data_IF_705216665624
#
_entry.id   IF_705216665624
#
_cell.length_a   1.000
_cell.length_b   1.000
_cell.length_c   1.000
_cell.angle_alpha   90.00
_cell.angle_beta   90.00
_cell.angle_gamma   90.00
#
_symmetry.space_group_name_H-M   'P 1'
#
loop_
_entity.id
_entity.type
_entity.pdbx_description
1 polymer ?
#
# COMPACT_ATOMS: atom_id res chain seq x y z
N UNK A 1 21.96 26.84 8.54
CA UNK A 1 22.31 25.71 7.27
C UNK A 1 21.67 25.04 6.89
N UNK A 2 21.31 25.96 5.63
CA UNK A 2 20.33 25.65 4.92
C UNK A 2 20.78 26.15 3.31
N UNK A 3 20.45 25.07 2.78
CA UNK A 3 20.98 24.94 0.79
C UNK A 3 21.69 24.36 0.02
N UNK A 4 22.66 23.31 0.68
CA UNK A 4 23.58 22.76 -0.34
C UNK A 4 22.68 21.73 -0.96
N UNK A 5 21.20 21.34 -0.32
CA UNK A 5 20.61 20.19 -1.56
C UNK A 5 20.45 20.80 -2.72
N UNK A 6 20.05 21.73 -2.88
CA UNK A 6 19.65 22.69 -4.46
C UNK A 6 20.44 22.58 -5.18
N UNK A 7 21.80 23.25 -4.84
CA UNK A 7 23.18 23.19 -5.42
C UNK A 7 23.31 21.77 -6.11
N UNK A 8 23.83 20.72 -5.54
CA UNK A 8 23.92 19.32 -5.75
C UNK A 8 23.11 18.78 -7.19
N UNK A 9 21.63 19.33 -6.94
CA UNK A 9 20.40 18.61 -8.22
C UNK A 9 20.91 19.55 -8.77
N UNK A 10 21.24 21.00 -9.04
CA UNK A 10 21.46 21.15 -10.58
C UNK A 10 22.74 21.12 -11.19
N UNK A 11 23.95 20.80 -10.33
CA UNK A 11 25.29 20.52 -10.62
C UNK A 11 25.00 19.34 -11.96
N UNK A 12 23.81 18.12 -11.01
CA UNK A 12 23.94 16.94 -11.54
C UNK A 12 23.20 16.85 -13.10
N UNK A 13 22.39 17.74 -12.81
CA UNK A 13 21.35 17.89 -14.27
C UNK A 13 22.03 18.65 -14.86
N UNK A 14 23.09 19.47 -15.04
CA UNK A 14 23.49 20.06 -16.03
C UNK A 14 25.10 19.22 -16.64
N UNK A 15 25.55 18.18 -15.71
CA UNK A 15 26.58 17.51 -16.19
C UNK A 15 25.80 16.26 -16.81
N UNK A 16 24.69 16.03 -17.16
CA UNK A 16 23.96 14.99 -17.60
C UNK A 16 23.52 15.42 -18.52
N UNK A 17 23.19 16.57 -19.00
CA UNK A 17 22.87 17.34 -19.92
C UNK A 17 23.95 17.34 -21.26
N UNK A 18 25.32 17.83 -20.16
CA UNK A 18 26.44 17.94 -21.05
C UNK A 18 26.90 16.44 -21.64
N UNK A 19 27.02 15.53 -21.04
CA UNK A 19 27.33 14.10 -21.20
C UNK A 19 26.68 13.80 -22.29
N UNK A 20 24.70 14.21 -22.84
CA UNK A 20 23.63 13.54 -23.77
C UNK A 20 24.65 14.31 -25.06
N UNK A 21 24.60 15.55 -24.96
CA UNK A 21 25.31 16.68 -25.90
C UNK A 21 26.93 16.23 -26.95
N UNK A 22 27.43 15.41 -26.22
CA UNK A 22 29.04 15.19 -26.60
C UNK A 22 28.66 13.20 -26.51
N UNK A 23 27.89 12.77 -26.48
CA UNK A 23 27.86 11.31 -26.41
C UNK A 23 26.23 10.81 -26.92
N UNK A 24 25.62 11.52 -27.63
CA UNK A 24 24.23 11.17 -28.55
C UNK A 24 24.28 9.46 -28.28
N UNK A 25 23.10 8.32 -28.29
CA UNK A 25 22.91 7.51 -27.82
C UNK A 25 23.58 6.40 -27.11
N UNK A 26 24.42 7.25 -26.22
CA UNK A 26 25.19 6.13 -25.32
C UNK A 26 24.78 6.60 -23.75
N UNK A 27 24.58 6.02 -23.05
CA UNK A 27 23.93 6.42 -21.55
C UNK A 27 25.30 6.75 -21.05
N UNK A 28 25.60 7.36 -19.92
CA UNK A 28 27.03 7.52 -19.20
C UNK A 28 27.51 6.46 -18.32
N UNK A 29 28.16 5.46 -18.00
CA UNK A 29 28.41 4.33 -17.33
C UNK A 29 28.09 4.74 -15.97
N UNK A 30 28.07 5.75 -14.87
CA UNK A 30 27.97 6.18 -13.96
C UNK A 30 25.92 6.36 -13.74
N UNK A 31 25.30 6.29 -15.39
CA UNK A 31 23.69 5.91 -15.01
C UNK A 31 23.29 4.56 -15.30
N UNK A 32 23.88 3.82 -15.15
CA UNK A 32 24.21 2.39 -15.43
C UNK A 32 24.39 1.57 -13.41
N UNK A 33 24.25 2.73 -12.87
CA UNK A 33 23.80 2.33 -11.12
C UNK A 33 22.41 1.69 -11.31
N UNK A 34 22.39 0.28 -11.62
CA UNK A 34 20.73 -0.08 -11.26
C UNK A 34 20.23 0.64 -9.70
N UNK A 35 19.51 1.71 -9.86
CA UNK A 35 18.67 1.42 -8.71
C UNK A 35 17.62 0.03 -9.26
N UNK A 36 17.35 -0.57 -8.06
CA UNK A 36 16.48 -1.07 -8.61
C UNK A 36 14.90 -1.08 -8.41
N UNK A 37 14.68 -0.39 -9.91
CA UNK A 37 13.24 0.56 -10.25
C UNK A 37 12.90 -1.09 -9.78
N UNK A 38 12.20 -1.49 -8.53
CA UNK A 38 11.10 -2.29 -8.13
C UNK A 38 10.32 -1.19 -8.56
N UNK A 39 9.38 -1.36 -9.75
CA UNK A 39 8.26 -1.48 -9.91
C UNK A 39 7.50 -1.49 -8.84
N UNK A 40 6.99 0.30 -7.92
CA UNK A 40 6.06 -0.27 -7.02
C UNK A 40 5.04 -0.36 -7.09
N UNK A 41 4.88 -1.79 -6.91
CA UNK A 41 3.39 -2.64 -6.97
C UNK A 41 1.94 -1.28 -6.21
N UNK A 42 1.43 -0.46 -7.05
CA UNK A 42 0.62 0.31 -6.02
C UNK A 42 -0.77 -0.03 -7.36
N UNK A 43 -1.90 0.73 -6.61
CA UNK A 43 -3.19 0.69 -7.11
C UNK A 43 -4.75 1.29 -6.62
N UNK A 44 -4.86 2.13 -6.83
CA UNK A 44 -6.13 3.02 -6.11
C UNK A 44 -7.38 2.26 -6.50
N UNK A 45 -7.67 2.21 -5.01
CA UNK A 45 -8.95 1.77 -4.26
C UNK A 45 -9.91 2.88 -3.57
N UNK A 46 -11.11 1.78 -3.41
CA UNK A 46 -11.67 1.84 -2.59
C UNK A 46 -11.67 1.39 -1.30
N UNK A 47 -11.99 2.10 0.00
CA UNK A 47 -11.50 1.82 1.30
C UNK A 47 -12.65 1.84 2.23
N UNK A 48 -13.46 0.76 2.62
CA UNK A 48 -14.14 1.07 3.85
C UNK A 48 -13.64 -0.02 4.80
N UNK A 49 -14.58 0.13 6.07
CA UNK A 49 -14.09 -0.48 7.29
C UNK A 49 -14.93 -1.83 7.89
N UNK A 50 -14.35 -2.72 8.16
CA UNK A 50 -15.40 -3.68 9.13
C UNK A 50 -14.95 -3.94 10.26
N UNK A 51 -16.01 -4.85 11.15
CA UNK A 51 -15.16 -5.44 12.40
C UNK A 51 -15.78 -7.14 12.51
N UNK A 52 -15.32 -7.88 13.36
CA UNK A 52 -15.67 -8.98 13.77
C UNK A 52 -16.71 -9.47 14.51
N UNK A 53 -18.28 -9.00 13.98
CA UNK A 53 -19.40 -8.92 13.79
C UNK A 53 -20.06 -9.87 12.90
N UNK A 54 -20.09 -10.74 13.47
CA UNK A 54 -20.96 -12.14 12.79
C UNK A 54 -21.76 -11.47 11.34
N UNK A 55 -22.40 -10.69 11.15
CA UNK A 55 -23.29 -9.87 10.32
C UNK A 55 -22.26 -9.56 9.60
N UNK A 56 -20.80 -9.17 9.35
CA UNK A 56 -20.19 -8.81 8.51
C UNK A 56 -18.95 -9.80 8.14
N UNK A 57 -18.38 -10.91 8.85
CA UNK A 57 -17.98 -11.86 8.57
C UNK A 57 -18.71 -13.39 8.33
N UNK A 58 -17.67 -13.90 7.58
CA UNK A 58 -18.35 -15.72 8.16
C UNK A 58 -18.41 -16.20 9.19
N UNK A 59 -18.51 -17.48 9.51
CA UNK A 59 -18.92 -18.32 10.86
C UNK A 59 -17.71 -18.40 11.83
N UNK A 60 -16.25 -17.57 11.23
CA UNK A 60 -15.30 -17.73 12.00
C UNK A 60 -14.77 -16.30 12.51
N UNK A 61 -15.54 -15.53 13.00
CA UNK A 61 -14.92 -14.03 12.78
C UNK A 61 -13.59 -13.34 13.42
N UNK A 62 -13.28 -14.42 14.10
CA UNK A 62 -11.82 -14.10 14.95
C UNK A 62 -10.77 -15.18 14.08
N UNK A 63 -10.78 -15.49 12.83
CA UNK A 63 -10.26 -16.06 12.71
C UNK A 63 -9.80 -15.67 10.95
N UNK A 64 -9.02 -14.50 10.30
CA UNK A 64 -9.15 -14.29 8.69
C UNK A 64 -8.72 -15.62 7.91
N UNK A 65 -9.02 -14.79 6.76
CA UNK A 65 -8.89 -15.85 5.59
C UNK A 65 -7.32 -16.17 5.36
N UNK A 66 -6.59 -15.83 6.10
CA UNK A 66 -4.64 -16.40 5.71
C UNK A 66 -4.77 -17.17 6.98
N UNK A 67 -5.68 -17.39 8.18
CA UNK A 67 -5.75 -18.45 9.18
C UNK A 67 -5.36 -17.76 10.43
N UNK A 68 -4.86 -15.98 10.44
CA UNK A 68 -4.60 -15.10 11.47
C UNK A 68 -5.85 -14.94 12.59
N UNK A 69 -5.31 -15.15 13.80
CA UNK A 69 -6.13 -15.70 15.36
C UNK A 69 -5.72 -13.71 15.51
N UNK A 70 -7.19 -13.24 15.63
CA UNK A 70 -7.64 -11.79 15.94
C UNK A 70 -7.72 -11.76 17.67
N UNK A 71 -7.53 -10.66 18.13
CA UNK A 71 -7.83 -10.32 19.50
C UNK A 71 -9.20 -9.84 20.05
N UNK A 72 -9.74 -10.60 20.51
CA UNK A 72 -11.55 -10.30 20.51
C UNK A 72 -11.89 -9.06 21.30
N UNK A 73 -10.50 -8.42 21.98
CA UNK A 73 -10.92 -7.28 22.85
C UNK A 73 -10.55 -5.87 22.00
N UNK A 74 -9.62 -6.17 21.19
CA UNK A 74 -8.88 -5.31 20.06
C UNK A 74 -8.64 -5.89 19.08
N UNK A 75 -9.25 -5.80 17.78
CA UNK A 75 -8.98 -6.60 16.69
C UNK A 75 -7.93 -5.94 15.91
N UNK A 76 -8.19 -4.39 15.92
CA UNK A 76 -7.79 -3.66 15.30
C UNK A 76 -6.13 -3.17 15.33
N UNK A 77 -5.38 -3.88 16.69
CA UNK A 77 -4.13 -3.87 17.05
C UNK A 77 -3.00 -4.87 15.99
N UNK A 78 -3.84 -5.27 14.94
CA UNK A 78 -3.52 -6.20 13.81
C UNK A 78 -3.22 -5.36 12.83
N UNK A 79 -3.51 -4.40 12.48
CA UNK A 79 -3.52 -3.77 11.73
C UNK A 79 -3.86 -4.58 9.72
N UNK A 80 -4.78 -5.10 9.97
CA UNK A 80 -5.37 -5.85 9.03
C UNK A 80 -6.28 -5.45 8.06
N UNK A 81 -6.05 -5.71 6.67
CA UNK A 81 -6.85 -5.20 5.49
C UNK A 81 -7.16 -6.73 4.98
N UNK A 82 -8.11 -6.61 4.39
CA UNK A 82 -9.45 -7.70 3.74
C UNK A 82 -9.22 -6.55 2.08
N UNK A 83 -8.76 -8.03 0.98
CA UNK A 83 -8.33 -7.41 -0.20
C UNK A 83 -9.59 -7.98 -0.78
N UNK A 84 -10.31 -7.06 -2.06
CA UNK A 84 -10.90 -7.66 -2.81
C UNK A 84 -10.35 -8.77 -4.29
N UNK A 85 -11.10 -9.68 -4.34
CA UNK A 85 -10.53 -10.61 -5.01
C UNK A 85 -9.86 -10.55 -6.31
N UNK A 86 -9.87 -9.78 -6.97
CA UNK A 86 -9.50 -9.51 -8.31
C UNK A 86 -7.92 -8.55 -8.16
N UNK A 87 -7.81 -7.91 -6.99
CA UNK A 87 -6.71 -7.44 -6.11
C UNK A 87 -5.29 -8.33 -5.31
N UNK A 88 -6.28 -10.10 -5.80
CA UNK A 88 -4.85 -11.24 -5.77
C UNK A 88 -3.95 -11.16 -6.34
N UNK A 89 -3.99 -10.65 -7.80
CA UNK A 89 -3.00 -10.32 -8.95
C UNK A 89 -1.73 -9.59 -8.28
N UNK A 90 -2.31 -8.60 -7.59
CA UNK A 90 -1.14 -7.72 -7.05
C UNK A 90 -0.70 -7.99 -5.75
N UNK A 91 -1.02 -8.37 -4.96
CA UNK A 91 -0.79 -8.52 -3.31
C UNK A 91 -1.55 -9.93 -3.05
N UNK A 92 -0.84 -10.49 -2.09
CA UNK A 92 -0.70 -11.74 -1.44
C UNK A 92 -1.23 -11.79 0.07
N UNK A 93 -1.24 -12.87 0.99
CA UNK A 93 -1.29 -12.56 2.01
C UNK A 93 -0.25 -12.59 3.12
N UNK A 94 -0.44 -11.75 4.27
CA UNK A 94 1.29 -11.56 4.61
C UNK A 94 1.77 -10.15 3.69
N UNK A 95 1.60 -9.42 3.22
CA UNK A 95 2.02 -8.30 2.42
C UNK A 95 2.32 -7.56 3.17
N UNK A 96 3.17 -6.71 3.06
CA UNK A 96 2.92 -5.40 4.06
C UNK A 96 3.04 -4.48 2.85
N UNK A 97 1.79 -3.30 3.05
CA UNK A 97 1.68 -2.30 2.28
C UNK A 97 1.13 -1.50 2.92
N UNK A 98 1.76 -0.01 2.37
CA UNK A 98 1.37 1.56 2.51
C UNK A 98 0.17 1.55 2.40
N UNK A 99 -1.06 2.32 2.91
CA UNK A 99 -2.30 2.99 2.45
C UNK A 99 -1.56 4.17 2.78
N UNK A 100 -1.96 5.11 1.26
CA UNK A 100 -2.29 6.75 1.47
C UNK A 100 -3.49 7.15 0.93
N UNK A 101 -3.91 8.74 1.12
CA UNK A 101 -4.62 9.48 0.70
C UNK A 101 -6.24 8.43 1.71
N UNK A 102 -5.86 7.66 2.93
CA UNK A 102 -6.76 7.16 3.61
C UNK A 102 -6.93 7.66 4.62
N UNK A 103 -6.63 8.92 4.86
CA UNK A 103 -7.14 10.14 6.14
C UNK A 103 -6.15 9.46 7.88
N UNK A 104 -6.97 9.02 8.02
CA UNK A 104 -6.58 8.50 9.70
C UNK A 104 -5.85 7.08 9.77
N UNK A 105 -6.55 6.10 8.56
CA UNK A 105 -5.93 5.08 8.02
C UNK A 105 -4.29 4.81 7.46
N UNK A 106 -3.92 6.37 6.91
CA UNK A 106 -2.48 6.15 6.69
C UNK A 106 -1.72 5.24 7.38
N UNK A 107 -0.56 4.99 6.54
CA UNK A 107 0.30 3.79 7.23
C UNK A 107 0.29 2.71 6.75
N UNK A 108 1.01 2.33 7.65
CA UNK A 108 1.27 0.54 7.55
C UNK A 108 0.45 -0.42 7.95
N UNK A 109 0.04 -1.27 7.22
CA UNK A 109 -0.89 -2.18 6.86
C UNK A 109 -0.85 -3.84 6.56
N UNK A 110 -1.38 -4.77 6.91
CA UNK A 110 -0.89 -5.97 6.76
C UNK A 110 -2.39 -6.72 5.60
N UNK A 111 -1.81 -7.69 4.88
CA UNK A 111 -3.02 -8.48 4.17
C UNK A 111 -3.16 -9.83 4.43
N UNK A 112 -4.53 -9.64 5.60
CA UNK A 112 -5.08 -10.98 5.67
C UNK A 112 -6.33 -11.55 5.66
N UNK A 113 -6.37 -10.59 5.24
CA UNK A 113 -8.37 -10.88 4.95
C UNK A 113 -8.95 -11.20 3.71
N UNK A 114 -9.95 -11.68 2.93
CA UNK A 114 -10.55 -11.24 1.68
C UNK A 114 -11.85 -10.78 1.74
N UNK A 115 -12.00 -9.96 0.84
CA UNK A 115 -13.68 -9.05 0.76
C UNK A 115 -14.46 -10.22 0.10
N UNK A 116 -15.78 -10.83 0.44
CA UNK A 116 -17.01 -11.42 -0.45
C UNK A 116 -16.92 -11.26 -1.94
N UNK A 117 -16.69 -12.29 -2.73
CA UNK A 117 -16.51 -12.34 -4.45
C UNK A 117 -16.82 -11.20 -5.06
N UNK A 118 -18.55 -10.45 -4.53
CA UNK A 118 -19.00 -9.43 -5.26
C UNK A 118 -18.03 -7.80 -5.49
N UNK A 119 -17.56 -7.64 -3.99
CA UNK A 119 -16.68 -6.67 -4.68
C UNK A 119 -15.49 -6.75 -5.63
N UNK A 120 -15.13 -6.00 -6.17
CA UNK A 120 -13.88 -4.96 -6.84
C UNK A 120 -12.96 -3.97 -6.60
N UNK A 121 -11.99 -3.76 -6.95
CA UNK A 121 -11.23 -2.61 -6.40
C UNK A 121 -11.23 -1.81 -5.63
N UNK A 122 -11.27 -3.00 -4.12
CA UNK A 122 -11.99 -2.53 -2.97
C UNK A 122 -10.86 -2.90 -1.91
N UNK A 123 -11.20 -2.49 -1.09
CA UNK A 123 -10.36 -3.04 0.45
C UNK A 123 -11.04 -2.44 1.34
N UNK A 124 -10.81 -3.47 2.42
CA UNK A 124 -12.02 -3.36 4.03
C UNK A 124 -10.73 -3.05 4.97
N UNK A 125 -10.81 -2.15 5.85
CA UNK A 125 -10.32 -2.16 7.03
C UNK A 125 -10.72 -2.70 8.36
N UNK A 126 -9.77 -3.55 9.22
CA UNK A 126 -10.51 -4.33 10.49
C UNK A 126 -9.98 -2.84 11.01
N UNK A 127 -11.73 -2.40 11.69
CA UNK A 127 -12.02 -2.10 13.08
C UNK A 127 -12.50 -2.66 14.29
N UNK A 128 -11.97 -1.75 15.59
CA UNK A 128 -12.92 -2.71 16.88
C UNK A 128 -14.38 -2.17 16.30
N UNK A 129 -15.26 -3.02 17.33
CA UNK A 129 -16.70 -2.81 17.27
C UNK A 129 -17.11 -1.57 17.32
N UNK A 130 -16.32 -1.02 18.29
CA UNK A 130 -17.26 0.11 18.78
C UNK A 130 -16.83 1.48 17.96
N UNK A 131 -15.84 0.97 17.13
CA UNK A 131 -15.30 2.62 16.15
C UNK A 131 -16.53 2.56 14.77
N UNK A 132 -16.27 3.75 14.66
CA UNK A 132 -17.27 4.40 13.32
C UNK A 132 -16.81 3.84 12.25
N UNK A 133 -17.80 3.65 11.39
CA UNK A 133 -17.63 2.69 10.08
C UNK A 133 -16.77 3.90 9.50
N UNK A 134 -16.48 3.55 8.40
CA UNK A 134 -16.23 5.05 7.00
C UNK A 134 -16.07 4.71 5.28
N UNK A 135 -16.41 5.48 4.83
CA UNK A 135 -15.95 4.67 3.42
C UNK A 135 -15.12 5.53 2.67
N UNK A 136 -14.08 5.25 2.03
CA UNK A 136 -13.46 6.67 1.37
C UNK A 136 -13.33 6.35 -0.04
N UNK A 137 -13.11 6.81 -1.21
CA UNK A 137 -12.61 6.81 -2.47
C UNK A 137 -11.37 7.50 -2.99
N UNK A 138 -10.53 6.89 -3.81
CA UNK A 138 -9.24 7.36 -4.25
C UNK A 138 -8.03 7.19 -3.33
N UNK A 139 -8.34 5.81 -2.49
CA UNK A 139 -6.93 5.68 -1.39
C UNK A 139 -6.06 4.53 -2.33
N UNK A 140 -4.48 4.75 -2.28
CA UNK A 140 -3.79 4.11 -3.00
C UNK A 140 -3.20 3.22 -1.67
N UNK A 141 -3.14 1.75 -2.42
CA UNK A 141 -2.07 1.21 -1.50
C UNK A 141 -1.14 0.57 -2.34
N UNK A 142 -0.15 0.60 -1.67
CA UNK A 142 1.54 0.15 -2.55
C UNK A 142 1.85 -0.60 -1.18
N UNK A 143 2.79 -2.07 -2.09
CA UNK A 143 3.63 -2.83 -1.58
C UNK A 143 5.11 -1.92 -0.87
N UNK A 144 5.43 -2.35 0.06
CA UNK A 144 6.65 -2.04 0.71
C UNK A 144 7.38 -3.41 1.52
#
# INVERSE_FOLDING_TARGET
MKNNKLVGLGLAIVIIIGYFFLNPGKPPKYLVHRYPFTLDVFKQVALTTYTTDSNQTDSTPLITASGLKLDSLNPKKHRVIAISRDLKELFSFGDKVMLSNAGKYNGIWFIHDLMNKKWKNKIDILINPNDRQMSLEGVVISKI
#
